data_IF_353914735092
#
_entry.id   IF_353914735092
#
_cell.length_a   1.000
_cell.length_b   1.000
_cell.length_c   1.000
_cell.angle_alpha   90.00
_cell.angle_beta   90.00
_cell.angle_gamma   90.00
#
_symmetry.space_group_name_H-M   'P 1'
#
loop_
_entity.id
_entity.type
_entity.pdbx_description
1 polymer ?
#
# COMPACT_ATOMS: atom_id res chain seq x y z
N UNK A 1 7.94 -21.70 10.09
CA UNK A 1 7.03 -22.25 9.53
C UNK A 1 5.91 -23.49 10.63
N UNK A 2 4.86 -23.07 10.95
CA UNK A 2 3.87 -24.22 11.87
C UNK A 2 3.77 -25.21 10.88
N UNK A 3 3.45 -26.26 11.66
CA UNK A 3 2.63 -27.75 11.20
C UNK A 3 1.70 -27.56 10.09
N UNK A 4 0.72 -26.44 10.54
CA UNK A 4 -0.20 -26.61 9.61
C UNK A 4 -0.06 -25.84 8.38
N UNK A 5 0.54 -24.54 7.96
CA UNK A 5 1.05 -24.16 6.57
C UNK A 5 2.01 -25.40 6.16
N UNK A 6 2.51 -26.52 6.75
CA UNK A 6 2.86 -27.46 5.77
C UNK A 6 1.70 -28.23 5.05
N UNK A 7 0.98 -28.98 5.93
CA UNK A 7 -0.05 -29.38 5.76
C UNK A 7 -1.32 -28.90 4.63
N UNK A 8 -1.46 -27.51 4.82
CA UNK A 8 -1.94 -26.72 3.63
C UNK A 8 -1.18 -26.69 1.97
N UNK A 9 0.67 -26.33 2.19
CA UNK A 9 0.89 -26.43 1.21
C UNK A 9 1.28 -28.06 0.25
N UNK A 10 0.78 -29.39 1.53
CA UNK A 10 0.73 -30.34 0.84
C UNK A 10 -1.13 -30.52 -0.01
N UNK A 11 -1.67 -30.15 0.30
CA UNK A 11 -3.10 -29.86 0.32
C UNK A 11 -3.03 -29.24 -1.07
N UNK A 12 -2.58 -28.40 -0.80
CA UNK A 12 -2.35 -27.05 -2.37
C UNK A 12 -2.16 -27.68 -3.58
N UNK A 13 -1.50 -28.62 -3.27
CA UNK A 13 -0.47 -29.62 -4.58
C UNK A 13 -1.46 -30.61 -5.58
N UNK A 14 -2.80 -30.78 -4.64
CA UNK A 14 -3.81 -31.75 -5.22
C UNK A 14 -4.97 -31.20 -5.67
N UNK A 15 -4.79 -31.20 -6.83
CA UNK A 15 -5.85 -30.86 -7.82
C UNK A 15 -7.27 -31.18 -7.81
N UNK A 16 -7.64 -32.24 -6.50
CA UNK A 16 -9.03 -32.73 -6.33
C UNK A 16 -9.30 -31.68 -5.39
N UNK A 17 -8.89 -30.53 -4.75
CA UNK A 17 -9.13 -30.01 -3.40
C UNK A 17 -10.60 -28.99 -4.89
N UNK A 18 -12.17 -28.95 -4.28
CA UNK A 18 -12.43 -27.77 -4.80
C UNK A 18 -11.97 -26.02 -4.87
N UNK A 19 -12.34 -25.57 -5.52
CA UNK A 19 -12.41 -24.32 -5.89
C UNK A 19 -13.37 -23.88 -4.28
N UNK A 20 -14.14 -24.48 -4.18
CA UNK A 20 -15.47 -23.59 -3.03
C UNK A 20 -14.66 -23.60 -1.74
N UNK A 21 -13.93 -24.72 -1.61
CA UNK A 21 -13.24 -24.97 -0.24
C UNK A 21 -12.03 -24.05 0.06
N UNK A 22 -11.21 -23.99 -0.85
CA UNK A 22 -10.11 -22.57 -0.68
C UNK A 22 -10.29 -21.53 -0.96
N UNK A 23 -11.62 -20.81 -1.23
CA UNK A 23 -12.07 -19.60 -1.53
C UNK A 23 -12.65 -19.60 0.02
N UNK A 24 -13.34 -20.56 0.90
CA UNK A 24 -13.82 -20.47 2.31
C UNK A 24 -12.82 -20.22 3.15
N UNK A 25 -11.89 -21.15 2.96
CA UNK A 25 -10.89 -21.16 3.96
C UNK A 25 -10.07 -19.76 3.76
N UNK A 26 -10.04 -19.08 2.63
CA UNK A 26 -9.16 -18.06 2.81
C UNK A 26 -9.84 -16.49 3.56
N UNK A 27 -11.52 -17.01 3.05
CA UNK A 27 -12.66 -16.32 3.82
C UNK A 27 -12.50 -16.33 5.06
N UNK A 28 -12.71 -17.15 5.54
CA UNK A 28 -12.62 -17.80 7.03
C UNK A 28 -11.31 -17.01 7.66
N UNK A 29 -9.94 -17.08 7.18
CA UNK A 29 -8.44 -16.93 7.73
C UNK A 29 -8.68 -15.15 6.99
N UNK A 30 -9.16 -15.00 6.33
CA UNK A 30 -9.60 -13.50 6.19
C UNK A 30 -10.22 -12.23 7.32
N UNK A 31 -11.45 -13.25 7.65
CA UNK A 31 -12.50 -12.58 8.90
C UNK A 31 -11.35 -12.67 9.89
N UNK A 32 -10.86 -14.00 10.34
CA UNK A 32 -9.95 -14.36 11.73
C UNK A 32 -8.63 -13.63 12.24
N UNK A 33 -7.97 -13.19 10.31
CA UNK A 33 -7.00 -12.84 10.39
C UNK A 33 -6.18 -13.39 10.90
N UNK A 34 -5.54 -14.68 9.95
CA UNK A 34 -4.51 -15.83 9.98
C UNK A 34 -3.16 -15.68 8.28
N UNK A 35 -2.72 -14.62 9.04
CA UNK A 35 -1.35 -14.39 8.15
C UNK A 35 -0.82 -15.60 7.48
N UNK A 36 -0.37 -16.55 7.97
CA UNK A 36 0.13 -17.63 7.49
C UNK A 36 -0.59 -18.24 6.63
N UNK A 37 -1.80 -18.67 6.39
CA UNK A 37 -3.10 -18.74 5.55
C UNK A 37 -2.90 -18.34 4.64
N UNK A 38 -3.52 -17.01 4.98
CA UNK A 38 -3.49 -15.78 3.59
C UNK A 38 -1.99 -15.57 2.88
N UNK A 39 -0.79 -15.74 3.50
CA UNK A 39 0.27 -15.71 3.14
C UNK A 39 0.56 -17.26 2.31
N UNK A 40 0.03 -18.47 2.76
CA UNK A 40 0.44 -19.37 2.02
C UNK A 40 -0.52 -19.92 0.32
N UNK A 41 -2.28 -19.63 0.87
CA UNK A 41 -3.25 -19.33 -0.04
C UNK A 41 -3.42 -18.62 -1.05
N UNK A 42 -2.79 -17.32 -0.75
CA UNK A 42 -2.75 -15.79 -1.50
C UNK A 42 -2.13 -16.15 -2.80
N UNK A 43 -1.36 -16.98 -2.94
CA UNK A 43 -1.05 -17.05 -4.36
C UNK A 43 -1.92 -18.28 -5.21
N UNK A 44 -2.14 -18.91 -5.01
CA UNK A 44 -3.04 -19.88 -5.56
C UNK A 44 -4.29 -19.33 -6.36
N UNK A 45 -4.08 -19.30 -7.92
CA UNK A 45 -4.57 -18.91 -9.08
C UNK A 45 -6.33 -19.48 -8.61
N UNK A 46 -6.71 -20.28 -7.77
CA UNK A 46 -8.47 -20.79 -8.12
C UNK A 46 -9.03 -19.31 -6.84
N UNK A 47 -8.20 -18.66 -5.77
CA UNK A 47 -8.98 -17.51 -5.84
C UNK A 47 -10.11 -16.75 -6.21
N UNK A 48 -10.99 -16.66 -6.10
CA UNK A 48 -12.06 -15.66 -6.44
C UNK A 48 -10.99 -14.17 -6.00
N UNK A 49 -11.72 -12.97 -7.15
CA UNK A 49 -11.15 -11.82 -7.43
C UNK A 49 -12.23 -11.06 -5.96
N UNK A 50 -13.36 -11.62 -5.46
CA UNK A 50 -13.52 -11.20 -4.45
C UNK A 50 -12.73 -11.55 -2.93
N UNK A 51 -12.80 -12.64 -2.80
CA UNK A 51 -12.32 -13.62 -2.00
C UNK A 51 -10.71 -12.72 -1.85
N UNK A 52 -10.24 -12.85 -3.12
CA UNK A 52 -8.72 -12.50 -2.56
C UNK A 52 -8.47 -10.54 -2.39
N UNK A 53 -9.53 -9.68 -3.26
CA UNK A 53 -9.43 -8.65 -2.76
C UNK A 53 -9.94 -8.49 -0.93
N UNK A 54 -10.97 -8.86 -0.33
CA UNK A 54 -11.35 -8.83 0.61
C UNK A 54 -10.16 -9.28 1.81
N UNK A 55 -9.34 -10.15 1.31
CA UNK A 55 -8.07 -11.03 2.22
C UNK A 55 -7.43 -9.53 2.13
N UNK A 56 -7.05 -8.98 0.66
CA UNK A 56 -5.60 -8.29 0.38
C UNK A 56 -6.12 -6.84 1.06
N UNK A 57 -7.31 -6.64 1.28
CA UNK A 57 -7.69 -5.11 2.35
C UNK A 57 -7.12 -5.46 3.61
N UNK A 58 -8.08 -6.59 4.13
CA UNK A 58 -7.56 -6.77 5.59
C UNK A 58 -6.17 -6.71 5.83
N UNK A 59 -4.93 -7.49 4.89
CA UNK A 59 -4.04 -7.58 5.06
C UNK A 59 -3.32 -6.37 5.23
N UNK A 60 -3.50 -5.34 4.58
CA UNK A 60 -3.01 -3.69 4.24
C UNK A 60 -3.77 -3.18 5.64
N UNK A 61 -4.84 -3.56 6.25
CA UNK A 61 -5.38 -3.06 7.18
C UNK A 61 -4.32 -3.37 8.04
N UNK A 62 -4.54 -4.60 8.16
CA UNK A 62 -3.09 -5.27 9.68
C UNK A 62 -1.53 -5.47 9.62
N UNK A 63 -1.35 -4.78 8.46
CA UNK A 63 -0.26 -3.71 8.05
C UNK A 63 0.98 -5.07 8.11
N UNK A 64 0.54 -5.87 7.10
CA UNK A 64 0.83 -7.30 6.83
C UNK A 64 1.51 -7.34 5.38
N UNK A 65 2.41 -7.08 5.40
CA UNK A 65 3.11 -7.17 3.99
C UNK A 65 3.28 -8.21 3.50
N UNK A 66 3.73 -9.30 4.12
CA UNK A 66 3.81 -11.03 3.59
C UNK A 66 2.51 -11.42 3.21
N UNK A 67 1.43 -11.19 3.99
CA UNK A 67 0.16 -11.55 3.00
C UNK A 67 -0.79 -10.31 1.90
N UNK A 68 -0.18 -9.24 1.96
CA UNK A 68 -0.34 -8.75 1.16
C UNK A 68 0.57 -9.22 -0.01
N UNK A 69 1.70 -8.69 0.16
CA UNK A 69 2.76 -9.12 -1.04
C UNK A 69 1.75 -10.77 -2.06
N UNK A 70 1.42 -11.34 -1.09
CA UNK A 70 0.88 -12.91 -1.66
C UNK A 70 -0.54 -13.12 -2.40
N UNK A 71 -1.07 -11.92 -1.74
CA UNK A 71 -2.37 -11.86 -2.51
C UNK A 71 -2.12 -10.69 -3.42
N UNK A 72 -1.32 -10.14 -3.37
CA UNK A 72 -1.44 -9.10 -4.72
C UNK A 72 -0.66 -9.77 -5.95
N UNK A 73 -2.64 -10.09 -7.03
CA UNK A 73 -1.94 -10.12 -8.38
C UNK A 73 -2.90 -9.31 -8.98
N UNK A 74 -1.60 -8.57 -10.02
CA UNK A 74 -1.49 -7.54 -11.10
C UNK A 74 -3.51 -7.28 -11.76
N UNK A 75 -4.05 -8.27 -11.78
CA UNK A 75 -5.07 -8.77 -12.74
C UNK A 75 -6.41 -8.97 -12.21
N UNK A 76 -6.20 -9.30 -10.71
CA UNK A 76 -7.29 -9.61 -9.56
C UNK A 76 -7.67 -9.12 -8.44
N UNK A 77 -6.64 -7.77 -8.80
CA UNK A 77 -7.24 -6.69 -7.61
C UNK A 77 -7.34 -5.64 -8.56
N UNK A 78 -8.89 -4.77 -8.39
CA UNK A 78 -9.07 -3.38 -9.01
C UNK A 78 -8.39 -2.13 -8.92
N UNK A 79 -8.07 -1.62 -10.03
CA UNK A 79 -6.96 -0.21 -9.62
C UNK A 79 -7.40 0.41 -8.28
N UNK A 80 -8.65 0.39 -8.04
CA UNK A 80 -9.71 1.61 -7.28
C UNK A 80 -8.99 1.14 -5.94
N UNK A 81 -8.76 -0.65 -5.50
CA UNK A 81 -8.23 -1.14 -4.73
C UNK A 81 -7.19 -1.00 -3.96
N UNK A 82 -6.01 -0.99 -5.27
CA UNK A 82 -4.73 -0.77 -4.91
C UNK A 82 -4.44 1.18 -4.86
N UNK A 83 -5.30 1.55 -5.48
CA UNK A 83 -4.96 3.23 -5.18
C UNK A 83 -5.18 3.36 -3.70
N UNK A 84 -6.67 2.69 -3.44
CA UNK A 84 -7.12 3.10 -1.79
C UNK A 84 -5.87 1.88 -0.98
N UNK A 85 -5.41 0.99 -0.84
CA UNK A 85 -4.22 0.27 0.10
C UNK A 85 -3.67 1.19 -0.01
N UNK A 86 -2.75 2.41 -1.40
CA UNK A 86 -1.70 2.71 -1.23
C UNK A 86 -1.66 4.22 -0.03
N UNK A 87 -3.06 4.63 -0.46
CA UNK A 87 -3.37 5.83 0.25
C UNK A 87 -3.55 5.07 1.72
N UNK A 88 -4.16 4.12 2.45
CA UNK A 88 -4.02 3.83 3.40
C UNK A 88 -2.86 3.51 4.16
N UNK A 89 -1.81 2.98 3.71
CA UNK A 89 -0.99 1.94 3.71
C UNK A 89 0.32 3.44 4.47
N UNK A 90 0.02 5.12 3.75
CA UNK A 90 0.39 6.31 3.54
C UNK A 90 0.32 6.86 5.00
N UNK A 91 -1.05 6.83 5.09
CA UNK A 91 -1.64 7.36 6.35
C UNK A 91 -1.74 6.27 7.28
N UNK A 92 -1.11 5.06 7.80
CA UNK A 92 -0.92 4.05 8.64
C UNK A 92 0.74 4.59 8.82
N UNK A 93 1.49 4.99 8.02
CA UNK A 93 2.91 5.44 8.21
C UNK A 93 3.54 4.18 7.61
N UNK A 94 3.10 2.91 6.99
CA UNK A 94 3.95 1.71 6.77
C UNK A 94 4.78 1.80 5.40
N UNK A 95 5.68 2.95 5.45
CA UNK A 95 7.03 3.26 4.80
C UNK A 95 6.93 1.29 3.62
N UNK A 96 7.00 0.27 4.15
CA UNK A 96 7.03 -0.71 3.55
C UNK A 96 6.10 -1.08 2.65
N UNK A 97 4.69 -0.97 3.40
CA UNK A 97 3.79 -1.21 2.47
C UNK A 97 3.43 -0.60 1.15
N UNK A 98 3.71 0.98 1.92
CA UNK A 98 3.95 2.43 0.80
C UNK A 98 4.86 1.60 -0.21
N UNK A 99 6.36 1.37 -0.27
CA UNK A 99 7.30 0.82 -1.17
C UNK A 99 6.61 -0.17 -1.89
N UNK A 100 6.21 -1.33 -1.59
CA UNK A 100 5.39 -2.49 -1.93
C UNK A 100 4.88 -1.85 -3.08
N UNK A 101 3.65 -1.20 -2.53
CA UNK A 101 2.44 -0.72 -3.65
C UNK A 101 2.84 0.53 -4.61
N UNK A 102 3.87 1.25 -4.41
CA UNK A 102 4.63 1.90 -4.91
C UNK A 102 4.66 1.76 -6.30
N UNK A 103 4.53 2.27 -7.27
CA UNK A 103 5.11 1.64 -8.96
C UNK A 103 4.10 0.37 -9.26
N UNK A 104 3.31 0.29 -8.34
CA UNK A 104 2.25 -0.59 -9.59
C UNK A 104 1.77 -0.06 -10.51
N UNK A 105 1.07 -0.28 -11.45
CA UNK A 105 0.63 0.54 -12.74
C UNK A 105 -0.97 1.19 -12.28
N UNK A 106 -1.13 0.14 -11.33
CA UNK A 106 -2.50 1.42 -10.31
C UNK A 106 -2.05 2.73 -10.33
N UNK A 107 -1.09 2.68 -9.56
CA UNK A 107 -0.55 3.92 -8.75
C UNK A 107 0.05 5.18 -9.88
N UNK A 108 -0.75 6.40 -10.34
CA UNK A 108 -0.87 7.24 -11.08
C UNK A 108 -0.60 8.84 -10.23
N UNK A 109 -0.33 9.63 -10.80
CA UNK A 109 -0.16 11.17 -10.21
C UNK A 109 -1.12 10.85 -8.98
N UNK A 110 -2.04 11.12 -9.26
CA UNK A 110 -3.26 11.48 -8.32
C UNK A 110 -3.24 10.61 -7.13
N UNK A 111 -3.06 9.36 -7.45
CA UNK A 111 -2.67 8.34 -6.36
C UNK A 111 -1.54 8.36 -5.28
N UNK A 112 -0.19 9.72 -6.12
CA UNK A 112 0.60 9.74 -5.07
C UNK A 112 0.43 10.83 -4.08
N UNK A 113 -0.22 11.92 -4.83
CA UNK A 113 -0.19 13.19 -4.29
C UNK A 113 -1.20 12.50 -3.39
N UNK A 114 -2.32 11.89 -3.17
CA UNK A 114 -3.63 11.06 -2.21
C UNK A 114 -2.89 11.04 -1.07
N UNK A 115 -1.72 10.01 -1.51
CA UNK A 115 -0.77 9.47 -0.35
C UNK A 115 0.05 9.98 0.14
N UNK A 116 0.65 11.31 -0.36
CA UNK A 116 1.17 12.65 0.33
C UNK A 116 0.32 13.01 1.56
N UNK A 117 -0.96 13.54 1.18
CA UNK A 117 -1.62 14.49 2.06
C UNK A 117 -1.75 13.80 2.99
N UNK A 118 -2.72 12.37 2.99
CA UNK A 118 -2.54 11.94 3.69
C UNK A 118 -1.13 11.20 4.58
N UNK A 119 -0.77 10.86 4.52
CA UNK A 119 0.99 10.79 5.42
C UNK A 119 0.92 11.99 6.24
N UNK A 120 1.13 12.95 5.55
CA UNK A 120 1.37 14.43 6.16
C UNK A 120 -0.07 15.06 7.49
N UNK A 121 -1.13 14.43 6.85
CA UNK A 121 -2.63 14.75 7.52
C UNK A 121 -2.04 13.82 8.69
N UNK A 122 -1.70 12.55 8.88
CA UNK A 122 -1.40 11.79 10.04
C UNK A 122 -0.09 11.76 9.89
N UNK A 123 0.92 12.95 9.91
CA UNK A 123 2.02 13.08 10.44
C UNK A 123 2.88 12.15 10.29
N UNK A 124 3.08 11.60 9.53
CA UNK A 124 4.02 10.34 9.00
C UNK A 124 5.06 10.41 8.17
N UNK A 125 5.89 11.35 9.00
CA UNK A 125 7.48 12.18 8.50
C UNK A 125 8.35 11.14 7.68
N UNK A 126 8.08 10.19 8.12
CA UNK A 126 9.04 8.93 7.44
C UNK A 126 8.52 8.78 5.87
N UNK A 127 7.12 8.94 5.60
CA UNK A 127 6.65 8.48 4.19
C UNK A 127 6.14 9.59 3.78
N UNK A 128 6.02 10.69 4.25
CA UNK A 128 5.66 11.79 3.53
C UNK A 128 7.50 12.21 2.90
N UNK A 129 7.94 12.41 3.54
CA UNK A 129 9.55 12.30 3.08
C UNK A 129 10.14 10.97 2.01
N UNK A 130 9.52 10.50 2.13
CA UNK A 130 9.80 9.02 0.98
C UNK A 130 9.16 9.39 -0.32
N UNK A 131 7.50 9.39 -0.45
CA UNK A 131 7.04 10.02 -1.44
C UNK A 131 7.47 11.61 -1.94
N UNK A 132 7.99 12.39 -1.73
CA UNK A 132 8.45 13.49 -2.14
C UNK A 132 9.86 13.16 -2.32
N UNK A 133 10.52 12.47 -2.18
CA UNK A 133 11.96 12.53 -2.73
C UNK A 133 11.77 11.82 -4.16
N UNK A 134 10.76 11.32 -4.17
CA UNK A 134 10.59 10.16 -5.21
C UNK A 134 10.47 10.86 -6.85
N UNK A 135 9.73 11.78 -6.91
CA UNK A 135 9.06 12.83 -7.72
C UNK A 135 9.13 14.37 -7.85
N UNK A 136 9.36 15.24 -8.53
CA UNK A 136 9.20 16.40 -7.60
C UNK A 136 7.58 16.96 -8.18
N UNK A 137 7.12 17.45 -6.97
CA UNK A 137 5.55 17.63 -6.89
C UNK A 137 5.50 19.02 -7.37
N UNK A 138 4.06 19.90 -7.55
CA UNK A 138 4.25 21.35 -7.71
C UNK A 138 4.24 21.73 -6.19
N UNK A 139 4.29 23.28 -6.12
CA UNK A 139 4.32 23.85 -4.54
C UNK A 139 3.07 23.88 -4.30
N UNK A 140 1.87 23.75 -4.79
CA UNK A 140 0.74 23.62 -4.24
C UNK A 140 0.51 22.13 -3.39
N UNK A 141 1.25 21.04 -4.22
CA UNK A 141 1.10 19.93 -2.84
C UNK A 141 1.98 20.14 -1.80
N UNK A 142 3.09 20.73 -2.12
CA UNK A 142 4.27 21.16 -1.14
C UNK A 142 3.26 22.13 -0.01
N UNK A 143 2.60 22.99 -0.47
CA UNK A 143 1.63 23.65 0.33
C UNK A 143 0.71 23.03 1.10
N UNK A 144 -0.42 22.82 0.64
CA UNK A 144 -1.29 21.79 1.06
C UNK A 144 -0.74 20.33 1.93
N UNK A 145 0.54 20.00 2.01
CA UNK A 145 0.92 19.25 2.59
C UNK A 145 1.20 19.85 3.99
N UNK A 146 2.11 21.02 3.98
CA UNK A 146 2.09 21.94 5.09
C UNK A 146 0.99 22.05 6.16
N UNK A 147 0.07 22.41 5.08
CA UNK A 147 -1.05 23.25 6.00
C UNK A 147 -1.96 21.74 7.01
N UNK A 148 -2.00 20.90 5.77
CA UNK A 148 -1.98 19.52 6.87
C UNK A 148 -1.58 18.75 7.76
N UNK A 149 -0.19 19.05 8.22
CA UNK A 149 0.90 18.46 8.62
C UNK A 149 1.12 19.63 10.05
N UNK A 150 1.07 18.75 11.69
CA UNK A 150 1.00 19.56 12.79
C UNK A 150 2.41 19.19 12.95
N UNK A 151 3.31 18.07 11.85
CA UNK A 151 4.89 17.44 12.65
C UNK A 151 5.45 19.03 12.53
N UNK A 152 5.88 19.67 13.00
CA UNK A 152 7.03 20.76 13.24
C UNK A 152 8.29 20.25 12.03
N UNK A 153 9.15 18.88 12.02
CA UNK A 153 10.21 18.75 11.43
C UNK A 153 9.51 18.26 9.85
N UNK A 154 8.28 17.63 9.61
CA UNK A 154 7.85 17.88 8.53
C UNK A 154 7.70 19.47 7.90
N UNK A 155 6.71 20.30 8.75
CA UNK A 155 6.57 21.56 8.50
C UNK A 155 8.24 22.21 7.94
N UNK A 156 8.85 22.02 8.56
CA UNK A 156 10.78 22.59 8.26
C UNK A 156 11.10 21.89 6.92
N UNK A 157 11.07 20.97 6.61
CA UNK A 157 11.40 20.07 5.34
C UNK A 157 10.73 20.72 4.39
N UNK A 158 9.19 20.66 4.24
CA UNK A 158 8.48 21.13 3.29
C UNK A 158 8.79 22.86 2.98
N UNK A 159 8.61 23.51 3.87
CA UNK A 159 9.22 24.87 3.56
C UNK A 159 10.63 24.88 2.72
N UNK A 160 11.70 24.20 3.45
CA UNK A 160 12.81 23.67 2.40
C UNK A 160 12.55 24.02 1.07
N UNK A 161 11.76 22.58 0.97
CA UNK A 161 11.29 22.07 -0.37
C UNK A 161 10.79 23.24 -1.26
N UNK A 162 10.14 24.26 -0.75
CA UNK A 162 9.31 25.34 -1.47
C UNK A 162 10.05 26.34 -1.86
N UNK A 163 10.72 26.83 -0.83
CA UNK A 163 11.84 27.90 -0.79
C UNK A 163 12.94 27.52 -1.94
N UNK A 164 13.39 25.93 -2.13
CA UNK A 164 14.23 25.76 -3.08
C UNK A 164 13.35 25.31 -4.82
N UNK A 165 12.42 25.71 -4.99
CA UNK A 165 11.62 25.25 -5.90
C UNK A 165 11.37 27.31 -6.51
N UNK A 166 11.24 27.78 -5.17
CA UNK A 166 10.83 29.54 -5.96
C UNK A 166 12.34 30.06 -6.55
N UNK A 167 13.26 30.00 -5.64
CA UNK A 167 14.54 30.12 -6.29
C UNK A 167 15.34 29.53 -7.33
N UNK A 168 14.85 28.71 -7.95
CA UNK A 168 15.46 27.52 -9.09
C UNK A 168 14.42 28.48 -10.47
N UNK A 169 12.90 28.45 -10.00
CA UNK A 169 12.19 29.46 -10.91
C UNK A 169 13.08 30.94 -11.48
N UNK A 170 13.47 31.62 -10.41
CA UNK A 170 13.73 32.67 -10.99
C UNK A 170 15.33 32.74 -11.56
N UNK A 171 15.90 32.09 -11.42
CA UNK A 171 17.27 31.56 -12.20
C UNK A 171 16.95 31.32 -13.45
N UNK A 172 16.01 30.46 -14.20
CA UNK A 172 15.60 30.14 -15.45
C UNK A 172 15.78 31.13 -16.07
N UNK A 173 14.75 32.45 -15.50
CA UNK A 173 14.61 33.42 -16.34
C UNK A 173 15.49 34.49 -16.38
N UNK A 174 16.49 34.64 -16.51
CA UNK A 174 18.09 35.15 -16.52
C UNK A 174 19.02 34.75 -17.32
#
# INVERSE_FOLDING_TARGET
MTGTTKKLQLLLNRTDIPVSIINEVVAQATLEFHPEILQTLGTDSRLTPEVRCAAFAKAINKRNLHAARALFQENQISSQEVTRAFVRAACAGDLRLVKFLQGKPAIDVSAEQDAVLAAARANRDKVTRHLLKRRERSIETLQEALSATRNESLQMFLRACIAQRQDGSSRAER
#
